data_IF_322633450375
#
_entry.id   IF_322633450375
#
_cell.length_a   1.000
_cell.length_b   1.000
_cell.length_c   1.000
_cell.angle_alpha   90.00
_cell.angle_beta   90.00
_cell.angle_gamma   90.00
#
_symmetry.space_group_name_H-M   'P 1'
#
loop_
_entity.id
_entity.type
_entity.pdbx_description
1 polymer ?
#
# COMPACT_ATOMS: atom_id res chain seq x y z
N UNK A 1 25.03 6.91 9.61
CA UNK A 1 23.40 7.93 10.47
C UNK A 1 23.65 9.22 10.60
N UNK A 2 25.03 10.17 10.81
CA UNK A 2 25.41 11.70 10.88
C UNK A 2 26.34 11.83 9.69
N UNK A 3 26.40 13.04 9.46
CA UNK A 3 27.15 13.92 9.22
C UNK A 3 28.33 14.80 9.81
N UNK A 4 29.29 15.01 10.11
CA UNK A 4 30.55 15.74 10.39
C UNK A 4 30.81 16.59 9.92
N UNK A 5 31.83 17.95 10.89
CA UNK A 5 32.05 19.21 10.42
C UNK A 5 32.85 19.84 10.76
N UNK A 6 34.29 19.81 10.71
CA UNK A 6 35.34 20.26 10.87
C UNK A 6 35.48 21.80 10.87
N UNK A 7 36.35 22.48 12.55
CA UNK A 7 37.03 23.47 11.90
C UNK A 7 38.58 23.75 12.10
N UNK A 8 39.02 24.20 11.47
CA UNK A 8 40.37 24.78 11.85
C UNK A 8 40.20 25.88 12.87
N UNK A 9 41.03 25.13 13.87
CA UNK A 9 41.29 25.92 15.14
C UNK A 9 42.85 26.38 15.30
N UNK A 10 43.38 27.26 15.51
CA UNK A 10 44.99 26.82 15.79
C UNK A 10 45.84 25.97 14.60
N UNK A 11 45.35 26.16 13.36
CA UNK A 11 46.07 25.19 12.98
C UNK A 11 45.49 23.86 12.89
N UNK A 12 44.95 22.87 13.32
CA UNK A 12 44.45 21.56 13.53
C UNK A 12 42.53 21.81 13.08
N UNK A 13 42.38 20.48 12.74
CA UNK A 13 41.42 20.17 12.24
C UNK A 13 40.60 19.43 13.09
N UNK A 14 39.17 20.64 14.25
CA UNK A 14 38.50 20.20 14.85
C UNK A 14 37.46 19.56 14.52
N UNK A 15 36.89 18.56 15.13
CA UNK A 15 35.60 18.24 14.81
C UNK A 15 34.81 18.94 15.98
N UNK A 16 33.93 19.46 15.30
CA UNK A 16 33.12 20.73 16.09
C UNK A 16 31.53 20.72 15.89
N UNK A 17 30.98 19.69 15.60
CA UNK A 17 29.29 19.45 15.02
C UNK A 17 29.31 17.93 14.63
N UNK A 18 27.83 17.02 14.92
CA UNK A 18 27.48 16.36 13.90
C UNK A 18 26.12 16.75 14.06
N UNK A 19 25.45 16.14 12.68
CA UNK A 19 24.32 16.52 12.25
C UNK A 19 23.72 14.96 11.95
N UNK A 20 22.28 15.13 12.54
CA UNK A 20 21.64 13.80 11.79
C UNK A 20 21.39 13.95 10.11
N UNK A 21 21.87 13.15 9.32
CA UNK A 21 21.26 12.76 7.94
C UNK A 21 20.09 12.77 7.73
N UNK A 22 19.16 12.53 8.25
CA UNK A 22 17.29 12.01 8.20
C UNK A 22 16.88 13.30 9.05
N UNK A 23 16.51 13.82 10.11
CA UNK A 23 16.07 14.82 10.74
C UNK A 23 17.04 16.32 10.57
N UNK A 24 18.27 16.31 10.32
CA UNK A 24 19.16 17.62 10.25
C UNK A 24 19.26 18.30 11.52
N UNK A 25 19.00 17.67 12.12
CA UNK A 25 18.95 17.79 13.60
C UNK A 25 20.56 18.32 14.22
N UNK A 26 21.57 19.56 14.65
CA UNK A 26 22.64 19.21 15.03
C UNK A 26 22.70 18.84 16.24
N UNK A 27 23.72 18.56 16.59
CA UNK A 27 24.68 17.65 18.06
C UNK A 27 25.97 18.18 18.17
N UNK A 28 26.50 18.62 19.20
CA UNK A 28 27.95 18.85 19.37
C UNK A 28 28.92 17.58 18.50
N UNK A 29 30.08 17.70 18.50
CA UNK A 29 30.79 17.24 17.50
C UNK A 29 32.54 17.27 18.25
N UNK A 30 32.85 17.81 19.00
CA UNK A 30 34.05 18.01 19.53
C UNK A 30 34.82 16.35 20.30
N UNK A 31 36.28 16.27 20.04
CA UNK A 31 36.40 15.09 20.23
C UNK A 31 36.29 15.05 21.77
N UNK A 32 36.32 15.70 22.91
CA UNK A 32 36.41 15.45 24.35
C UNK A 32 34.77 15.02 24.38
N UNK A 33 34.26 15.23 23.74
CA UNK A 33 32.65 14.55 24.38
C UNK A 33 32.38 13.28 23.71
N UNK A 34 31.99 12.26 24.15
CA UNK A 34 31.30 10.76 23.97
C UNK A 34 30.15 11.17 22.97
N UNK A 35 29.99 10.11 21.91
CA UNK A 35 28.89 9.66 20.76
C UNK A 35 27.44 9.23 21.66
N UNK A 36 27.76 8.98 23.21
CA UNK A 36 26.45 8.79 23.79
C UNK A 36 24.93 9.60 22.78
N UNK A 37 25.26 10.83 23.34
CA UNK A 37 23.68 11.31 22.71
C UNK A 37 23.19 11.34 21.37
N UNK A 38 24.04 11.06 20.20
CA UNK A 38 23.82 10.71 19.14
C UNK A 38 23.30 8.71 18.95
N UNK A 39 24.00 8.28 19.93
CA UNK A 39 23.38 6.80 20.21
C UNK A 39 22.03 6.77 20.85
N UNK A 40 21.54 7.37 21.77
CA UNK A 40 20.11 8.08 22.09
C UNK A 40 19.59 8.51 21.25
N UNK A 41 19.84 9.02 20.31
CA UNK A 41 19.34 10.27 19.13
C UNK A 41 18.33 9.49 17.89
N UNK A 42 19.50 8.24 17.83
CA UNK A 42 19.16 7.36 16.70
C UNK A 42 17.62 6.33 16.83
N UNK A 43 17.40 5.59 18.17
CA UNK A 43 16.05 4.99 18.05
C UNK A 43 15.15 6.07 18.31
N UNK A 44 15.20 7.03 19.07
CA UNK A 44 14.04 8.05 18.59
C UNK A 44 13.77 9.18 17.57
N UNK A 45 14.79 8.91 16.88
CA UNK A 45 14.35 10.05 15.63
C UNK A 45 13.19 9.67 15.03
N UNK A 46 12.59 10.43 15.12
CA UNK A 46 11.05 10.48 14.31
C UNK A 46 11.08 10.80 12.93
N UNK A 47 11.93 11.05 12.72
CA UNK A 47 11.63 11.00 10.70
C UNK A 47 12.51 9.62 9.99
N UNK A 48 13.65 9.05 11.00
CA UNK A 48 14.04 7.93 10.97
C UNK A 48 13.40 6.70 10.81
N UNK A 49 12.47 6.81 11.96
CA UNK A 49 11.55 5.89 12.75
C UNK A 49 10.20 6.05 12.07
N UNK A 50 9.90 7.11 11.36
CA UNK A 50 8.52 7.60 10.06
C UNK A 50 9.17 7.07 8.97
N UNK A 51 10.21 6.74 8.50
CA UNK A 51 11.03 6.42 6.71
C UNK A 51 10.79 4.69 7.19
N UNK A 52 11.22 4.52 8.16
CA UNK A 52 11.12 2.41 8.52
C UNK A 52 9.40 2.28 8.21
N UNK A 53 8.58 3.04 8.66
CA UNK A 53 7.09 2.89 8.92
C UNK A 53 6.36 3.07 7.69
N UNK A 54 6.71 3.71 6.54
CA UNK A 54 6.17 4.57 5.58
C UNK A 54 6.08 2.86 4.62
N UNK A 55 5.41 2.40 4.31
CA UNK A 55 5.17 1.10 3.38
C UNK A 55 5.30 1.42 2.20
N UNK A 56 6.19 1.51 1.64
CA UNK A 56 6.60 1.56 0.17
C UNK A 56 5.45 1.78 -0.47
N UNK A 57 4.79 3.32 -1.32
CA UNK A 57 3.81 3.29 -2.06
C UNK A 57 3.65 2.52 -2.72
N UNK A 58 3.05 1.63 -3.07
CA UNK A 58 3.05 0.52 -4.45
C UNK A 58 2.62 1.55 -5.68
N UNK A 59 3.28 1.16 -6.05
CA UNK A 59 3.82 1.96 -7.43
C UNK A 59 1.96 0.84 -8.41
N UNK A 60 1.80 1.87 -9.42
CA UNK A 60 1.58 1.08 -10.55
C UNK A 60 1.44 2.00 -11.79
N UNK A 61 2.06 1.49 -13.02
CA UNK A 61 1.74 1.58 -14.13
C UNK A 61 0.37 1.84 -15.42
N UNK A 62 0.44 2.92 -15.51
CA UNK A 62 -0.87 3.47 -16.92
C UNK A 62 0.05 3.04 -17.60
N UNK A 63 -1.52 2.85 -18.69
CA UNK A 63 -1.27 2.17 -20.06
C UNK A 63 -0.32 2.62 -20.79
N UNK A 64 -0.24 4.14 -21.09
CA UNK A 64 0.47 4.99 -21.32
C UNK A 64 2.14 4.80 -20.96
N UNK A 65 2.46 3.64 -19.85
CA UNK A 65 3.95 3.66 -19.38
C UNK A 65 4.24 4.39 -18.12
N UNK A 66 3.70 5.62 -17.79
CA UNK A 66 3.38 6.42 -16.86
C UNK A 66 3.29 5.59 -15.22
N UNK A 67 3.78 6.16 -14.42
CA UNK A 67 4.20 5.62 -13.10
C UNK A 67 3.13 6.61 -12.00
N UNK A 68 2.32 6.09 -11.30
CA UNK A 68 1.68 6.73 -10.20
C UNK A 68 1.46 5.71 -8.89
N UNK A 69 0.89 6.67 -7.79
CA UNK A 69 1.00 5.99 -6.53
C UNK A 69 -0.45 5.16 -6.54
N UNK A 70 -0.23 3.93 -6.05
CA UNK A 70 -1.38 3.07 -6.09
C UNK A 70 -2.21 3.66 -4.59
N UNK A 71 -3.17 4.04 -5.10
CA UNK A 71 -4.16 3.89 -3.84
C UNK A 71 -5.07 3.16 -3.91
N UNK A 72 -5.84 2.49 -2.70
CA UNK A 72 -6.75 2.11 -2.16
C UNK A 72 -7.84 2.67 -2.63
N UNK A 73 -9.14 1.54 -3.61
CA UNK A 73 -10.52 1.94 -3.88
C UNK A 73 -11.53 1.17 -3.44
N UNK A 74 -12.50 0.97 -2.97
CA UNK A 74 -13.30 0.30 -2.48
C UNK A 74 -13.86 -0.22 -3.21
N UNK A 75 -13.91 0.63 -4.36
CA UNK A 75 -15.07 -0.01 -5.67
C UNK A 75 -14.40 -1.22 -6.21
N UNK A 76 -12.68 -0.91 -6.55
CA UNK A 76 -12.17 -1.42 -7.11
C UNK A 76 -12.11 -3.59 -6.55
N UNK A 77 -11.59 -3.18 -4.98
CA UNK A 77 -11.89 -4.05 -4.12
C UNK A 77 -13.24 -5.17 -3.88
N UNK A 78 -14.58 -4.32 -4.18
CA UNK A 78 -15.56 -5.26 -3.91
C UNK A 78 -15.55 -5.60 -5.25
N UNK A 79 -15.51 -5.05 -6.67
CA UNK A 79 -15.44 -6.07 -8.14
C UNK A 79 -14.59 -6.90 -7.79
N UNK A 80 -13.12 -7.27 -6.85
CA UNK A 80 -12.00 -8.02 -6.62
C UNK A 80 -12.79 -9.41 -6.51
N UNK A 81 -13.51 -8.98 -4.60
CA UNK A 81 -14.25 -9.51 -3.85
C UNK A 81 -15.24 -10.79 -4.88
N UNK A 82 -16.44 -10.14 -5.30
CA UNK A 82 -17.29 -10.68 -6.44
C UNK A 82 -16.24 -11.99 -7.22
N UNK A 83 -15.44 -11.41 -7.90
CA UNK A 83 -14.55 -11.98 -8.62
C UNK A 83 -14.17 -13.52 -8.00
N UNK A 84 -13.37 -13.02 -6.59
CA UNK A 84 -12.61 -14.25 -5.77
C UNK A 84 -13.52 -15.36 -5.39
N UNK A 85 -14.94 -14.79 -4.99
CA UNK A 85 -15.90 -15.75 -4.58
C UNK A 85 -16.57 -16.54 -5.46
N UNK A 86 -17.01 -15.77 -6.56
CA UNK A 86 -17.37 -16.68 -8.24
C UNK A 86 -16.10 -17.54 -8.22
N UNK A 87 -14.85 -17.70 -7.94
CA UNK A 87 -14.10 -18.62 -8.73
C UNK A 87 -13.72 -19.87 -7.93
N UNK A 88 -14.19 -19.17 -6.52
CA UNK A 88 -13.52 -20.40 -5.63
C UNK A 88 -14.97 -20.81 -5.28
N UNK A 89 -16.10 -20.67 -5.88
CA UNK A 89 -17.50 -20.78 -5.17
C UNK A 89 -18.10 -20.53 -3.82
N UNK A 90 -17.45 -19.77 -2.93
CA UNK A 90 -17.59 -19.26 -1.67
C UNK A 90 -18.80 -18.43 -1.65
N UNK A 91 -19.24 -19.10 0.24
CA UNK A 91 -20.64 -18.08 0.16
C UNK A 91 -20.22 -16.65 0.07
N UNK A 92 -21.08 -16.20 -0.35
CA UNK A 92 -21.39 -14.57 -0.55
C UNK A 92 -21.50 -13.58 0.70
N UNK A 93 -21.60 -14.33 1.99
CA UNK A 93 -20.92 -13.67 3.41
C UNK A 93 -19.56 -13.55 3.84
N UNK A 94 -18.84 -14.25 2.82
CA UNK A 94 -17.06 -13.85 3.05
C UNK A 94 -16.99 -12.63 2.81
N UNK A 95 -17.13 -11.94 2.47
CA UNK A 95 -16.54 -11.00 2.91
C UNK A 95 -16.75 -10.03 4.10
N UNK A 96 -17.76 -10.83 5.23
CA UNK A 96 -18.06 -10.54 6.48
C UNK A 96 -17.09 -11.24 7.43
N UNK A 97 -16.65 -11.85 7.10
CA UNK A 97 -15.17 -12.88 7.21
C UNK A 97 -14.25 -12.03 8.50
N UNK A 98 -13.96 -12.66 9.79
CA UNK A 98 -13.49 -11.86 9.97
C UNK A 98 -11.35 -12.14 9.84
N UNK A 99 -11.94 -13.33 9.91
CA UNK A 99 -10.59 -14.19 9.87
C UNK A 99 -9.88 -13.45 8.28
N UNK A 100 -10.58 -13.37 7.25
CA UNK A 100 -10.35 -12.62 5.97
C UNK A 100 -10.08 -11.16 6.40
N UNK A 101 -10.94 -10.31 7.16
CA UNK A 101 -10.53 -9.04 7.46
C UNK A 101 -9.14 -9.07 7.80
N UNK A 102 -8.95 -10.10 8.75
CA UNK A 102 -7.35 -10.08 9.78
C UNK A 102 -6.36 -10.31 8.60
N UNK A 103 -6.55 -10.95 7.61
CA UNK A 103 -5.61 -11.62 6.94
C UNK A 103 -4.89 -10.09 5.90
N UNK A 104 -6.26 -9.85 5.20
CA UNK A 104 -6.12 -8.31 4.48
C UNK A 104 -5.69 -7.18 4.99
N UNK A 105 -6.40 -7.13 6.18
CA UNK A 105 -5.93 -5.84 6.78
C UNK A 105 -4.31 -5.91 7.47
N UNK A 106 -3.73 -6.67 7.80
CA UNK A 106 -2.70 -7.24 8.23
C UNK A 106 -1.70 -7.68 7.26
N UNK A 107 -1.87 -8.01 6.02
CA UNK A 107 -0.88 -8.38 5.07
C UNK A 107 -0.71 -7.60 4.10
N UNK A 108 -2.07 -7.45 3.72
CA UNK A 108 -1.95 -5.87 2.59
C UNK A 108 -2.59 -5.27 2.52
N UNK A 109 -3.69 -4.43 3.02
CA UNK A 109 -4.11 -3.22 3.33
C UNK A 109 -5.21 -2.63 4.56
N UNK A 110 -4.60 -1.75 5.31
CA UNK A 110 -5.04 -1.66 6.63
C UNK A 110 -6.47 -0.75 6.54
N UNK A 111 -6.82 -0.41 5.41
CA UNK A 111 -7.89 0.42 5.11
C UNK A 111 -8.69 -0.58 4.51
N UNK A 112 -9.03 -1.68 4.74
CA UNK A 112 -10.12 -2.73 4.06
C UNK A 112 -10.61 -2.94 5.31
N UNK A 113 -12.73 -2.54 4.44
CA UNK A 113 -13.43 -2.60 5.45
C UNK A 113 -14.55 -4.14 5.18
N UNK A 114 -14.99 -5.02 6.11
CA UNK A 114 -15.51 -5.69 5.81
C UNK A 114 -17.02 -5.44 4.60
N UNK A 115 -17.40 -6.47 4.18
CA UNK A 115 -18.44 -6.42 2.88
C UNK A 115 -19.60 -7.28 3.55
N UNK A 116 -20.76 -6.54 3.67
CA UNK A 116 -21.60 -7.38 4.34
C UNK A 116 -22.63 -8.60 3.33
N UNK A 117 -23.00 -9.88 3.70
CA UNK A 117 -23.68 -10.60 2.61
C UNK A 117 -24.85 -9.58 2.19
N UNK A 118 -25.37 -8.86 2.14
CA UNK A 118 -26.64 -7.78 1.37
C UNK A 118 -25.65 -6.80 0.53
N UNK A 119 -24.45 -6.21 0.89
CA UNK A 119 -24.13 -5.50 -0.23
C UNK A 119 -23.07 -6.27 -1.34
N UNK A 120 -22.51 -7.76 -0.23
CA UNK A 120 -22.39 -8.28 -1.50
C UNK A 120 -22.77 -8.98 -2.86
N UNK A 121 -24.09 -9.12 -2.22
CA UNK A 121 -25.21 -9.87 -3.06
C UNK A 121 -25.64 -8.30 -4.14
N UNK A 122 -25.64 -7.40 -3.62
CA UNK A 122 -26.20 -5.68 -4.47
C UNK A 122 -24.62 -5.92 -5.51
N UNK A 123 -23.38 -5.80 -5.11
CA UNK A 123 -22.33 -5.57 -5.72
C UNK A 123 -22.26 -6.70 -7.10
N UNK A 124 -22.53 -8.21 -6.70
CA UNK A 124 -23.29 -9.21 -7.80
C UNK A 124 -23.61 -8.85 -8.42
N UNK A 125 -24.73 -8.00 -8.10
CA UNK A 125 -25.54 -8.01 -8.95
C UNK A 125 -25.48 -7.06 -10.09
N UNK A 126 -24.87 -5.82 -9.95
CA UNK A 126 -24.18 -4.59 -10.56
C UNK A 126 -23.27 -5.38 -11.67
N UNK A 127 -22.09 -5.97 -11.14
CA UNK A 127 -20.88 -6.83 -11.64
C UNK A 127 -21.65 -7.94 -13.10
N UNK A 128 -22.87 -8.56 -12.70
CA UNK A 128 -23.85 -9.00 -13.23
C UNK A 128 -24.23 -8.39 -14.82
N UNK A 129 -24.80 -7.48 -14.07
CA UNK A 129 -25.71 -6.48 -15.19
C UNK A 129 -24.52 -5.77 -15.54
N UNK A 130 -23.20 -5.35 -15.49
CA UNK A 130 -22.37 -4.78 -16.34
C UNK A 130 -21.80 -5.64 -17.16
N UNK A 131 -21.19 -6.85 -16.71
CA UNK A 131 -21.11 -7.92 -17.84
C UNK A 131 -21.77 -8.22 -18.72
N UNK A 132 -23.25 -8.51 -18.49
CA UNK A 132 -23.87 -8.77 -19.31
C UNK A 132 -24.62 -8.12 -20.46
N UNK A 133 -24.23 -6.55 -20.07
CA UNK A 133 -24.34 -5.35 -20.99
C UNK A 133 -23.46 -5.56 -21.85
N UNK A 134 -22.10 -5.63 -21.56
CA UNK A 134 -20.82 -6.28 -22.12
C UNK A 134 -21.39 -6.99 -23.24
N UNK A 135 -21.64 -8.47 -22.89
CA UNK A 135 -21.71 -9.47 -23.91
C UNK A 135 -22.74 -9.16 -24.43
N UNK A 136 -24.01 -8.07 -24.66
CA UNK A 136 -24.60 -8.69 -25.38
C UNK A 136 -24.24 -7.51 -26.29
N UNK A 137 -23.88 -6.34 -26.26
CA UNK A 137 -23.10 -5.74 -27.28
C UNK A 137 -22.06 -6.23 -28.22
N UNK A 138 -21.10 -6.93 -27.62
CA UNK A 138 -20.31 -7.89 -28.52
C UNK A 138 -21.24 -8.75 -29.30
N UNK A 139 -22.51 -9.37 -28.81
CA UNK A 139 -23.56 -10.34 -29.77
C UNK A 139 -24.05 -9.74 -30.60
N UNK A 140 -24.17 -8.14 -31.11
CA UNK A 140 -24.60 -7.36 -31.84
C UNK A 140 -23.91 -8.00 -32.79
N UNK A 141 -22.67 -7.79 -32.92
CA UNK A 141 -21.70 -8.47 -34.44
C UNK A 141 -21.20 -9.53 -35.04
N UNK A 142 -21.93 -10.51 -34.27
CA UNK A 142 -21.65 -12.26 -34.20
C UNK A 142 -22.61 -12.65 -35.19
N UNK A 143 -21.66 -13.65 -36.37
CA UNK A 143 -23.24 -13.88 -37.20
C UNK A 143 -23.52 -15.52 -36.83
N UNK A 144 -23.23 -15.99 -35.97
CA UNK A 144 -23.76 -17.29 -35.53
C UNK A 144 -23.37 -17.40 -34.05
N UNK A 145 -23.97 -18.45 -33.40
CA UNK A 145 -24.27 -18.90 -31.90
C UNK A 145 -24.59 -20.02 -31.63
N UNK A 146 -23.46 -20.94 -31.12
CA UNK A 146 -23.69 -22.13 -30.78
C UNK A 146 -24.20 -22.16 -29.07
N UNK A 147 -25.72 -22.62 -28.97
CA UNK A 147 -25.91 -22.73 -27.11
C UNK A 147 -25.72 -24.04 -27.23
N UNK A 148 -24.88 -24.55 -26.01
CA UNK A 148 -25.30 -25.69 -25.10
C UNK A 148 -25.97 -25.88 -24.47
N UNK A 149 -26.81 -26.97 -23.92
CA UNK A 149 -27.43 -27.41 -22.80
C UNK A 149 -27.16 -28.46 -22.16
N UNK A 150 -26.42 -28.58 -21.25
CA UNK A 150 -26.61 -29.20 -20.26
C UNK A 150 -27.81 -30.14 -19.68
N UNK A 151 -28.19 -30.83 -19.08
CA UNK A 151 -29.49 -31.39 -18.76
C UNK A 151 -28.94 -32.25 -17.13
#
# INVERSE_FOLDING_TARGET
MTSTRYMVISGKEVRTSAKCKHCKKDFSGKSIGGTGHLGRHIPICRVLKGRSGLAKSQLKFNPDGSVHTWEYKPEVAHTQLCRLISRLDLPMCFGESDAFQEYITTTHNPRFAKVSRQTTTRDFAKYFNECRAQLVECLKYVSSVALTSDI
#
